data_IF_354478402459
#
_entry.id   IF_354478402459
#
_cell.length_a   1.000
_cell.length_b   1.000
_cell.length_c   1.000
_cell.angle_alpha   90.00
_cell.angle_beta   90.00
_cell.angle_gamma   90.00
#
_symmetry.space_group_name_H-M   'P 1'
#
loop_
_entity.id
_entity.type
_entity.pdbx_description
1 polymer ?
#
# COMPACT_ATOMS: atom_id res chain seq x y z
N UNK A 1 -6.85 15.87 20.96
CA UNK A 1 -5.94 15.23 20.31
C UNK A 1 -6.47 14.82 18.89
N UNK A 2 -5.58 15.44 17.73
CA UNK A 2 -6.46 14.86 16.21
C UNK A 2 -5.28 14.52 15.21
N UNK A 3 -5.52 13.45 15.45
CA UNK A 3 -4.16 12.25 14.25
C UNK A 3 -4.58 12.47 12.91
N UNK A 4 -3.72 13.49 11.90
CA UNK A 4 -3.86 13.63 10.68
C UNK A 4 -2.87 13.18 9.89
N UNK A 5 -2.96 11.97 8.99
CA UNK A 5 -2.12 11.34 8.24
C UNK A 5 -1.61 12.04 7.18
N UNK A 6 -0.53 12.49 6.44
CA UNK A 6 0.06 12.59 5.61
C UNK A 6 0.19 11.41 4.16
N UNK A 7 -0.16 11.31 3.38
CA UNK A 7 0.30 10.22 2.20
C UNK A 7 1.40 10.52 1.52
N UNK A 8 2.25 10.32 0.66
CA UNK A 8 3.08 10.22 0.21
C UNK A 8 2.82 11.03 -1.57
N UNK A 9 3.26 11.98 -2.05
CA UNK A 9 2.77 12.48 -3.27
C UNK A 9 1.93 12.05 -4.21
N UNK A 10 2.93 10.39 -4.44
CA UNK A 10 2.43 9.29 -5.50
C UNK A 10 1.12 8.69 -5.32
N UNK A 11 0.61 8.72 -4.09
CA UNK A 11 -0.62 8.11 -3.48
C UNK A 11 -1.61 9.20 -4.29
N UNK A 12 -1.52 10.36 -4.42
CA UNK A 12 -2.50 11.60 -5.54
C UNK A 12 -1.88 11.54 -6.76
N UNK A 13 -1.50 10.87 -7.07
CA UNK A 13 -0.99 10.97 -8.75
C UNK A 13 -1.64 10.10 -9.72
N UNK A 14 -1.65 10.58 -10.81
CA UNK A 14 -2.41 9.65 -12.01
C UNK A 14 -1.83 8.35 -11.85
N UNK A 15 -0.85 7.38 -11.64
CA UNK A 15 -0.34 6.89 -11.22
C UNK A 15 -0.79 5.73 -11.18
N UNK A 16 -1.51 5.76 -10.16
CA UNK A 16 -2.29 4.86 -9.09
C UNK A 16 -3.67 5.32 -9.67
N UNK A 17 -4.16 5.91 -10.66
CA UNK A 17 -5.22 5.85 -11.18
C UNK A 17 -6.00 4.61 -12.29
N UNK A 18 -6.86 4.71 -12.47
CA UNK A 18 -7.22 3.05 -12.74
C UNK A 18 -7.19 3.23 -14.16
N UNK A 19 -7.40 4.62 -15.31
CA UNK A 19 -7.62 4.90 -16.56
C UNK A 19 -6.36 5.07 -16.52
N UNK A 20 -5.18 5.84 -15.90
CA UNK A 20 -3.66 5.71 -16.73
C UNK A 20 -3.03 4.41 -16.56
N UNK A 21 -3.47 3.00 -15.83
CA UNK A 21 -3.06 1.78 -15.95
C UNK A 21 -3.93 1.14 -17.37
N UNK A 22 -5.13 1.58 -17.66
CA UNK A 22 -5.91 0.68 -18.68
C UNK A 22 -5.35 1.63 -20.14
N UNK A 23 -4.74 3.10 -20.28
CA UNK A 23 -4.37 3.34 -20.85
C UNK A 23 -3.04 3.03 -21.54
N UNK A 24 -2.47 2.38 -20.43
CA UNK A 24 -1.39 1.45 -20.43
C UNK A 24 -1.38 0.89 -21.60
N UNK A 25 -2.09 -0.19 -20.65
CA UNK A 25 -2.84 -1.49 -21.11
C UNK A 25 -2.91 -1.35 -22.66
N UNK A 26 -4.07 -0.70 -22.59
CA UNK A 26 -4.67 -0.67 -24.05
C UNK A 26 -3.21 -0.16 -25.18
N UNK A 27 -2.34 0.91 -25.30
CA UNK A 27 -1.52 1.00 -25.54
C UNK A 27 -0.25 0.10 -25.99
N UNK A 28 0.11 -0.80 -24.77
CA UNK A 28 0.86 -2.09 -25.31
C UNK A 28 -0.14 -2.94 -26.72
N UNK A 29 -1.40 -3.44 -25.90
CA UNK A 29 -2.23 -4.20 -27.44
C UNK A 29 -2.11 -3.66 -28.41
N UNK A 30 -1.89 -2.30 -28.89
CA UNK A 30 -2.13 -1.81 -30.05
C UNK A 30 -0.10 -1.90 -30.38
N UNK A 31 0.64 -2.56 -29.93
CA UNK A 31 2.15 -2.49 -30.81
C UNK A 31 2.03 -3.21 -31.20
N UNK A 32 2.48 -3.58 -32.57
CA UNK A 32 2.75 -4.44 -33.41
C UNK A 32 4.39 -5.04 -32.68
N UNK A 33 5.12 -4.34 -32.56
CA UNK A 33 6.80 -4.40 -31.77
C UNK A 33 6.95 -3.71 -30.76
N UNK A 34 7.20 -4.21 -29.56
CA UNK A 34 7.47 -3.78 -28.50
C UNK A 34 9.29 -4.12 -28.31
N UNK A 35 9.78 -2.73 -27.96
CA UNK A 35 10.99 -2.44 -27.87
C UNK A 35 11.02 -3.60 -26.35
N UNK A 36 11.83 -4.17 -26.15
CA UNK A 36 11.81 -4.13 -24.75
C UNK A 36 12.81 -3.76 -23.76
N UNK A 37 12.93 -2.40 -24.00
CA UNK A 37 12.90 -1.03 -22.85
C UNK A 37 11.74 -0.38 -22.76
N UNK A 38 10.95 -0.87 -23.20
CA UNK A 38 9.26 0.05 -23.29
C UNK A 38 8.90 0.19 -22.10
N UNK A 39 8.88 1.12 -21.17
CA UNK A 39 8.64 1.21 -19.77
C UNK A 39 7.01 0.99 -19.47
N UNK A 40 5.86 0.62 -20.66
CA UNK A 40 4.78 0.06 -20.78
C UNK A 40 4.86 -1.09 -19.96
N UNK A 41 5.80 -1.89 -20.83
CA UNK A 41 5.55 -3.64 -20.41
C UNK A 41 6.24 -3.86 -19.19
N UNK A 42 7.01 -2.83 -18.52
CA UNK A 42 7.19 -3.10 -16.90
C UNK A 42 6.36 -2.67 -15.69
N UNK A 43 6.35 -1.13 -16.58
CA UNK A 43 5.12 0.35 -15.75
C UNK A 43 3.66 -0.79 -15.29
N UNK A 44 3.46 -1.09 -16.03
CA UNK A 44 1.62 -1.87 -15.87
C UNK A 44 1.79 -2.56 -14.36
N UNK A 45 2.58 -3.51 -14.51
CA UNK A 45 2.75 -4.32 -12.54
C UNK A 45 3.35 -3.32 -11.71
N UNK A 46 3.98 -2.48 -11.84
CA UNK A 46 4.91 -1.40 -10.90
C UNK A 46 3.84 -0.39 -10.55
N UNK A 47 2.54 -0.11 -11.71
CA UNK A 47 1.38 0.73 -11.25
C UNK A 47 0.69 0.23 -10.49
N UNK A 48 0.34 -0.87 -11.00
CA UNK A 48 -0.37 -1.48 -10.36
C UNK A 48 -0.08 -1.98 -8.85
N UNK A 49 1.32 -2.37 -8.54
CA UNK A 49 1.55 -2.37 -7.44
C UNK A 49 1.45 -1.25 -6.40
N UNK A 50 1.96 -0.41 -7.33
CA UNK A 50 2.04 1.15 -6.15
C UNK A 50 0.63 1.87 -5.87
N UNK A 51 -0.80 1.24 -6.71
CA UNK A 51 -1.63 1.29 -6.34
C UNK A 51 -2.29 0.63 -4.86
N UNK A 52 -1.65 -0.68 -5.41
CA UNK A 52 -2.37 -1.51 -4.01
C UNK A 52 -1.54 -1.22 -2.70
N UNK A 53 -0.64 -0.60 -2.87
CA UNK A 53 0.58 0.04 -1.70
C UNK A 53 -0.08 1.11 -1.12
N UNK A 54 -0.31 2.34 -2.21
CA UNK A 54 -1.26 3.16 -1.29
C UNK A 54 -2.67 3.02 -0.98
N UNK A 55 -3.42 2.71 -1.54
CA UNK A 55 -4.87 1.76 -0.69
C UNK A 55 -4.62 0.75 0.29
N UNK A 56 -3.48 0.01 0.56
CA UNK A 56 -3.06 -0.54 2.05
C UNK A 56 -2.90 0.58 2.99
N UNK A 57 -2.06 1.67 2.53
CA UNK A 57 -1.48 2.46 3.94
C UNK A 57 -2.90 3.61 4.10
N UNK A 58 -3.71 3.78 3.03
CA UNK A 58 -5.06 4.89 3.67
C UNK A 58 -5.48 3.74 4.76
N UNK A 59 -5.84 2.30 4.12
CA UNK A 59 -6.66 1.71 5.03
C UNK A 59 -6.30 1.20 6.84
N UNK A 60 -4.89 0.99 6.27
CA UNK A 60 -4.16 0.53 7.63
C UNK A 60 -4.01 2.06 8.36
N UNK A 61 -3.98 3.47 7.91
CA UNK A 61 -4.25 4.45 8.69
C UNK A 61 -5.73 4.55 9.15
N UNK A 62 -6.64 4.24 8.13
CA UNK A 62 -8.08 5.06 8.30
C UNK A 62 -8.66 3.73 10.33
N UNK A 63 -8.15 2.25 9.76
CA UNK A 63 -8.44 1.30 10.85
C UNK A 63 -7.72 1.60 12.05
N UNK A 64 -6.43 2.39 11.63
CA UNK A 64 -5.66 3.34 12.84
C UNK A 64 -6.76 4.13 13.43
N UNK A 65 -6.56 4.95 12.66
CA UNK A 65 -7.27 5.99 13.40
C UNK A 65 -8.96 5.46 14.55
N UNK A 66 -9.34 5.06 13.31
CA UNK A 66 -10.91 4.03 14.03
C UNK A 66 -10.29 3.41 15.60
N UNK A 67 -9.53 2.40 15.64
CA UNK A 67 -9.24 2.02 16.76
C UNK A 67 -8.95 3.01 18.10
N UNK A 68 -7.76 4.06 17.66
CA UNK A 68 -7.33 4.81 18.34
C UNK A 68 -8.24 5.95 19.10
N UNK A 69 -9.47 6.30 18.04
CA UNK A 69 -11.02 6.91 18.29
C UNK A 69 -11.73 6.39 19.44
N UNK A 70 -12.06 4.74 19.49
CA UNK A 70 -12.52 3.75 19.90
C UNK A 70 -12.07 3.69 21.84
N UNK A 71 -10.55 3.81 21.79
CA UNK A 71 -9.89 3.70 23.34
C UNK A 71 -11.03 4.66 24.35
N UNK A 72 -11.35 3.88 24.65
CA UNK A 72 -11.58 4.90 26.06
C UNK A 72 -10.50 4.68 27.02
N UNK A 73 -9.96 5.62 28.10
CA UNK A 73 -9.36 5.73 28.87
C UNK A 73 -10.03 5.63 30.44
N UNK A 74 -10.75 4.51 30.37
CA UNK A 74 -11.67 4.30 31.94
C UNK A 74 -10.72 3.82 32.57
N UNK A 75 -10.84 4.73 34.12
CA UNK A 75 -10.28 4.27 35.63
C UNK A 75 -10.78 4.71 36.47
N UNK A 76 -10.79 3.60 37.28
CA UNK A 76 -11.36 3.49 38.23
C UNK A 76 -10.88 4.26 39.61
N UNK A 77 -9.59 4.97 39.33
CA UNK A 77 -9.27 6.06 40.22
C UNK A 77 -8.66 7.58 39.45
N UNK A 78 -8.79 8.82 39.73
CA UNK A 78 -8.85 9.89 39.56
C UNK A 78 -6.97 9.81 39.24
N UNK A 79 -7.08 9.98 37.70
CA UNK A 79 -5.69 9.67 37.22
C UNK A 79 -5.02 11.57 37.07
N UNK A 80 -3.91 11.56 37.53
CA UNK A 80 -3.07 12.94 37.23
C UNK A 80 -3.24 13.33 36.09
N UNK A 81 -3.69 14.73 35.33
CA UNK A 81 -3.27 15.25 34.21
C UNK A 81 -2.32 14.71 33.40
N UNK A 82 -0.63 14.59 34.74
CA UNK A 82 0.48 14.04 34.05
C UNK A 82 0.40 12.26 34.03
N UNK A 83 -0.33 11.39 34.50
CA UNK A 83 -0.80 10.31 33.89
C UNK A 83 -1.47 9.60 33.16
N UNK A 84 -2.09 10.54 33.10
CA UNK A 84 -3.25 10.36 31.50
C UNK A 84 -2.76 11.11 30.50
N UNK A 85 -1.97 12.14 30.39
CA UNK A 85 -0.98 12.54 29.12
C UNK A 85 0.01 11.73 29.06
N UNK A 86 0.67 10.84 30.18
CA UNK A 86 1.40 9.64 29.76
C UNK A 86 1.21 8.68 29.17
N UNK A 87 0.04 8.02 29.76
CA UNK A 87 -1.19 7.21 29.37
C UNK A 87 -1.02 7.27 27.84
N UNK A 88 -1.65 8.07 27.51
CA UNK A 88 -2.69 8.79 25.70
C UNK A 88 -0.86 9.02 24.96
N UNK A 89 0.19 9.21 25.23
CA UNK A 89 1.07 9.08 24.64
C UNK A 89 1.81 7.88 24.18
N UNK A 90 2.07 7.08 25.58
CA UNK A 90 2.53 5.53 25.41
C UNK A 90 1.77 5.00 24.66
N UNK A 91 0.23 5.22 24.86
CA UNK A 91 -0.46 4.22 23.43
C UNK A 91 -0.66 5.30 22.27
N UNK A 92 0.24 6.26 22.01
CA UNK A 92 -0.18 6.32 20.47
C UNK A 92 1.45 6.55 19.76
N UNK A 93 2.77 6.08 20.78
CA UNK A 93 3.59 5.29 20.43
C UNK A 93 3.76 3.88 20.40
N UNK A 94 2.61 2.89 20.71
CA UNK A 94 2.54 1.83 20.29
C UNK A 94 1.99 1.90 19.36
N UNK A 95 0.94 3.09 18.95
CA UNK A 95 -0.63 3.02 18.06
C UNK A 95 0.55 2.69 16.53
N UNK A 96 1.86 4.33 16.73
CA UNK A 96 2.70 4.66 15.34
C UNK A 96 3.39 3.03 15.22
N UNK A 97 3.79 2.23 16.07
CA UNK A 97 4.75 1.27 15.87
C UNK A 97 3.91 0.09 15.30
N UNK A 98 2.81 0.06 15.52
CA UNK A 98 1.98 -1.67 15.36
C UNK A 98 1.63 -1.28 13.87
N UNK A 99 1.02 0.33 13.67
CA UNK A 99 0.90 0.08 11.72
C UNK A 99 1.93 0.24 11.62
N UNK A 100 3.42 0.84 11.65
CA UNK A 100 4.25 0.80 10.58
C UNK A 100 4.22 -1.25 10.75
N UNK A 101 4.42 -1.66 11.37
CA UNK A 101 4.36 -3.42 11.41
C UNK A 101 3.40 -3.79 10.86
N UNK A 102 2.15 -3.12 10.65
CA UNK A 102 1.14 -3.72 9.51
C UNK A 102 1.60 -3.85 8.35
N UNK A 103 1.83 -2.17 7.97
CA UNK A 103 1.69 -1.95 6.97
C UNK A 103 3.36 -2.95 6.08
N UNK A 104 4.20 -2.77 6.79
CA UNK A 104 5.74 -3.27 6.48
C UNK A 104 5.66 -5.12 5.87
N UNK A 105 4.54 -5.58 6.81
CA UNK A 105 3.83 -7.51 6.57
C UNK A 105 2.98 -7.08 5.45
N UNK A 106 2.09 -6.54 5.23
CA UNK A 106 1.16 -6.43 3.99
C UNK A 106 1.94 -6.02 2.79
N UNK A 107 2.74 -5.17 2.64
CA UNK A 107 3.88 -4.67 1.44
C UNK A 107 4.76 -5.89 1.11
N UNK A 108 5.47 -6.86 2.36
CA UNK A 108 5.75 -7.71 2.08
C UNK A 108 5.04 -8.54 1.47
N UNK A 109 3.87 -9.16 1.35
CA UNK A 109 3.02 -10.06 0.64
C UNK A 109 2.74 -9.35 -0.49
N UNK A 110 2.14 -7.87 -0.85
CA UNK A 110 2.47 -7.06 -2.06
C UNK A 110 3.29 -7.66 -3.09
N UNK A 111 4.72 -7.56 -2.33
CA UNK A 111 6.30 -8.02 -3.01
C UNK A 111 6.10 -9.02 -3.43
N UNK A 112 5.91 -9.74 -3.02
CA UNK A 112 6.31 -11.44 -2.80
C UNK A 112 5.14 -11.79 -3.80
N UNK A 113 4.21 -11.88 -3.95
CA UNK A 113 3.09 -11.99 -4.75
C UNK A 113 3.33 -11.48 -6.10
N UNK A 114 3.96 -10.31 -6.49
CA UNK A 114 4.53 -9.61 -7.54
C UNK A 114 5.91 -10.44 -8.01
N UNK A 115 6.72 -10.78 -7.24
CA UNK A 115 7.78 -11.60 -7.52
C UNK A 115 7.43 -12.46 -8.38
N UNK A 116 6.53 -13.76 -7.28
CA UNK A 116 6.15 -14.70 -7.58
C UNK A 116 6.09 -14.99 -8.94
N UNK A 117 4.68 -14.02 -9.32
CA UNK A 117 3.88 -13.77 -10.70
C UNK A 117 4.90 -13.53 -11.83
N UNK A 118 5.28 -12.66 -11.17
CA UNK A 118 6.93 -12.06 -12.13
C UNK A 118 7.48 -13.40 -12.46
N UNK A 119 8.19 -14.36 -11.75
CA UNK A 119 9.01 -15.44 -12.23
C UNK A 119 8.02 -16.51 -13.11
N UNK A 120 6.81 -16.60 -12.50
CA UNK A 120 5.40 -17.61 -13.18
C UNK A 120 5.38 -17.08 -14.72
N UNK A 121 4.99 -16.23 -14.68
CA UNK A 121 4.54 -15.24 -16.00
C UNK A 121 5.51 -15.16 -17.20
N UNK A 122 6.81 -14.86 -16.38
CA UNK A 122 8.22 -15.15 -17.63
C UNK A 122 8.53 -16.28 -17.55
N UNK A 123 8.26 -17.27 -16.99
CA UNK A 123 8.01 -18.72 -17.46
C UNK A 123 7.36 -19.51 -18.33
N UNK A 124 6.32 -19.12 -18.21
CA UNK A 124 4.93 -19.62 -18.82
C UNK A 124 5.04 -18.60 -20.13
N UNK A 125 5.27 -18.08 -20.67
CA UNK A 125 5.76 -17.07 -21.86
C UNK A 125 6.45 -17.46 -22.67
N UNK A 126 7.15 -18.49 -22.92
CA UNK A 126 7.70 -18.94 -23.63
C UNK A 126 7.68 -20.39 -23.89
N UNK A 127 6.07 -20.71 -24.32
CA UNK A 127 5.94 -22.00 -25.19
C UNK A 127 5.06 -21.84 -26.27
N UNK A 128 5.75 -21.50 -26.94
CA UNK A 128 5.50 -21.45 -28.50
C UNK A 128 4.23 -23.20 -29.04
N UNK A 129 3.56 -23.72 -28.89
CA UNK A 129 3.54 -24.39 -29.56
C UNK A 129 2.81 -24.50 -31.23
N UNK A 130 3.56 -25.12 -31.64
CA UNK A 130 4.06 -25.28 -32.97
C UNK A 130 3.09 -26.69 -33.80
N UNK A 131 2.27 -26.43 -34.72
CA UNK A 131 1.14 -27.24 -35.31
C UNK A 131 1.67 -26.66 -36.83
#
# INVERSE_FOLDING_TARGET
MTLSPIFHQVCHSSFIDSRWRTGIANAILQVVYTYNRDFRLRGLSSFSALASVCSLAEIDIFNALLHFNSTTFISNTLLSKSTLIAQANANLDLYVTSMAYSFSRSFGIIRDTIQGNGFISSTLSSITLRF
#
